data_IF_309348327948
#
_entry.id   IF_309348327948
#
_cell.length_a   1.000
_cell.length_b   1.000
_cell.length_c   1.000
_cell.angle_alpha   90.00
_cell.angle_beta   90.00
_cell.angle_gamma   90.00
#
_symmetry.space_group_name_H-M   'P 1'
#
loop_
_entity.id
_entity.type
_entity.pdbx_description
1 polymer ?
#
# COMPACT_ATOMS: atom_id res chain seq x y z
N UNK A 1 0.38 19.62 -11.25
CA UNK A 1 1.49 18.72 -11.60
C UNK A 1 0.50 17.33 -12.02
N UNK A 2 -0.28 16.86 -13.10
CA UNK A 2 -1.32 15.90 -13.40
C UNK A 2 -0.06 14.74 -12.68
N UNK A 3 -0.22 14.09 -11.41
CA UNK A 3 0.27 12.86 -11.31
C UNK A 3 -0.18 11.66 -11.98
N UNK A 4 0.89 10.79 -12.68
CA UNK A 4 1.13 9.76 -13.06
C UNK A 4 0.20 8.31 -12.80
N UNK A 5 -1.02 8.46 -13.34
CA UNK A 5 -1.95 7.11 -12.28
C UNK A 5 -0.90 5.97 -11.96
N UNK A 6 -1.08 5.75 -10.90
CA UNK A 6 -0.85 4.21 -9.78
C UNK A 6 -1.04 3.24 -10.68
N UNK A 7 -0.13 2.47 -11.31
CA UNK A 7 -0.28 0.83 -12.15
C UNK A 7 -0.28 -0.21 -11.55
N UNK A 8 -0.89 -1.13 -10.85
CA UNK A 8 -0.88 -2.15 -10.21
C UNK A 8 -0.48 -3.42 -10.86
N UNK A 9 0.48 -3.89 -10.77
CA UNK A 9 1.13 -4.85 -11.84
C UNK A 9 0.91 -5.93 -10.86
N UNK A 10 0.12 -7.57 -11.04
CA UNK A 10 -0.14 -8.36 -10.02
C UNK A 10 -0.48 -9.69 -10.72
N UNK A 11 -0.29 -10.85 -10.69
CA UNK A 11 -1.06 -12.11 -11.44
C UNK A 11 -2.43 -12.37 -10.75
N UNK A 12 -2.39 -11.94 -9.40
CA UNK A 12 -3.61 -12.00 -8.76
C UNK A 12 -4.49 -11.37 -8.72
N UNK A 13 -6.25 -11.43 -8.54
CA UNK A 13 -6.96 -10.62 -8.72
C UNK A 13 -7.27 -10.52 -6.78
N UNK A 14 -7.61 -9.59 -6.32
CA UNK A 14 -8.37 -9.54 -5.26
C UNK A 14 -9.69 -10.39 -4.67
N UNK A 15 -9.08 -11.84 -3.90
CA UNK A 15 -9.78 -12.74 -3.30
C UNK A 15 -10.75 -13.01 -1.98
N UNK A 16 -11.30 -13.60 -1.68
CA UNK A 16 -11.56 -13.99 0.20
C UNK A 16 -12.22 -12.43 0.18
N UNK A 17 -11.66 -11.63 1.49
CA UNK A 17 -12.31 -10.42 2.27
C UNK A 17 -11.88 -9.14 1.12
N UNK A 18 -10.97 -9.70 0.47
CA UNK A 18 -9.77 -8.31 0.19
C UNK A 18 -11.12 -7.54 -0.36
N UNK A 19 -11.84 -8.26 -2.06
CA UNK A 19 -12.30 -6.44 -2.51
C UNK A 19 -13.71 -6.17 -1.46
N UNK A 20 -14.16 -6.50 -0.73
CA UNK A 20 -14.75 -5.94 0.55
C UNK A 20 -13.87 -4.71 1.48
N UNK A 21 -12.65 -5.01 1.59
CA UNK A 21 -11.85 -4.83 2.41
C UNK A 21 -11.36 -2.97 1.34
N UNK A 22 -11.17 -3.56 0.13
CA UNK A 22 -10.34 -2.14 -0.89
C UNK A 22 -11.33 -1.43 -1.03
N UNK A 23 -13.10 -1.76 -1.14
CA UNK A 23 -14.00 -0.82 -1.26
C UNK A 23 -14.27 -0.48 -0.26
N UNK A 24 -14.55 -0.62 0.94
CA UNK A 24 -15.40 -0.18 2.09
C UNK A 24 -13.96 0.99 2.54
N UNK A 25 -12.39 0.78 2.72
CA UNK A 25 -11.62 1.22 2.68
C UNK A 25 -11.54 2.86 1.83
N UNK A 26 -11.42 2.46 0.21
CA UNK A 26 -11.66 3.62 -0.87
C UNK A 26 -12.77 4.44 -0.47
N UNK A 27 -13.86 4.03 -0.30
CA UNK A 27 -15.06 4.92 -0.24
C UNK A 27 -15.16 5.86 1.09
N UNK A 28 -14.52 5.14 2.35
CA UNK A 28 -14.61 6.14 3.43
C UNK A 28 -12.95 7.35 3.68
N UNK A 29 -12.51 6.89 2.31
CA UNK A 29 -11.16 7.66 2.40
C UNK A 29 -11.70 8.95 1.20
N UNK A 30 -12.52 8.16 0.28
CA UNK A 30 -13.31 9.20 -0.78
C UNK A 30 -14.21 10.06 -0.03
N UNK A 31 -15.13 9.95 1.54
CA UNK A 31 -16.21 10.19 1.61
C UNK A 31 -15.74 11.23 2.67
N UNK A 32 -13.88 11.51 2.97
CA UNK A 32 -13.44 12.86 3.66
C UNK A 32 -12.71 11.85 5.39
N UNK A 33 -13.01 10.47 5.11
CA UNK A 33 -12.68 10.00 6.36
C UNK A 33 -11.15 10.15 6.59
N UNK A 34 -10.93 10.91 8.15
CA UNK A 34 -9.69 11.16 8.30
C UNK A 34 -9.00 9.95 9.02
N UNK A 35 -9.35 8.86 9.91
CA UNK A 35 -8.93 7.34 10.14
C UNK A 35 -9.80 6.50 10.03
N UNK A 36 -8.93 5.76 9.34
CA UNK A 36 -9.56 4.11 8.91
C UNK A 36 -8.71 3.14 9.62
N UNK A 37 -9.52 1.85 9.98
CA UNK A 37 -8.49 0.22 10.25
C UNK A 37 -9.29 -0.39 9.64
N UNK A 38 -7.92 -0.68 8.86
CA UNK A 38 -7.85 -2.08 8.37
C UNK A 38 -7.54 -4.01 9.51
N UNK A 39 -8.76 -4.36 9.56
CA UNK A 39 -8.77 -5.26 10.45
C UNK A 39 -8.49 -6.73 9.66
N UNK A 40 -6.95 -6.96 10.10
CA UNK A 40 -7.26 -7.83 8.58
C UNK A 40 -5.93 -9.56 9.38
N UNK A 41 -6.21 -10.60 9.31
CA UNK A 41 -5.48 -11.78 10.21
C UNK A 41 -4.24 -11.65 9.39
N UNK A 42 -3.34 -12.42 9.96
CA UNK A 42 -2.03 -12.79 9.55
C UNK A 42 -1.94 -13.66 7.87
N UNK A 43 -1.50 -13.05 6.87
CA UNK A 43 -1.23 -14.15 5.57
C UNK A 43 -2.58 -13.49 4.68
N UNK A 44 -3.52 -12.86 5.05
CA UNK A 44 -4.75 -12.15 4.70
C UNK A 44 -4.69 -11.14 3.00
N UNK A 45 -2.93 -11.09 2.92
CA UNK A 45 -2.89 -10.14 2.41
C UNK A 45 -2.99 -8.57 2.27
N UNK A 46 -2.50 -8.46 3.20
CA UNK A 46 -2.61 -6.41 3.68
C UNK A 46 -2.81 -5.87 2.81
N UNK A 47 -0.94 -6.25 2.26
CA UNK A 47 -0.30 -4.94 1.70
C UNK A 47 -0.89 -4.98 0.45
N UNK A 48 -1.25 -6.37 -0.13
CA UNK A 48 -1.97 -5.82 -1.71
C UNK A 48 -3.17 -5.39 -1.78
N UNK A 49 -3.98 -5.56 -0.63
CA UNK A 49 -5.50 -4.64 -0.18
C UNK A 49 -5.14 -3.51 -0.59
N UNK A 50 -3.82 -3.08 0.62
CA UNK A 50 -3.52 -1.22 0.77
C UNK A 50 -3.56 -0.65 -0.60
N UNK A 51 -2.37 -1.76 -1.67
CA UNK A 51 -2.00 -1.66 -3.12
C UNK A 51 -2.82 -1.27 -4.28
N UNK A 52 -4.45 -2.32 -3.49
CA UNK A 52 -5.06 -1.62 -4.47
C UNK A 52 -6.04 -0.22 -3.95
N UNK A 53 -5.93 0.50 -2.50
CA UNK A 53 -6.77 0.98 -2.30
C UNK A 53 -5.43 2.28 -3.13
N UNK A 54 -4.42 2.23 -2.44
CA UNK A 54 -3.86 3.05 -2.94
C UNK A 54 -3.62 3.54 -5.12
N UNK A 55 -3.82 2.46 -5.73
CA UNK A 55 -4.76 2.81 -7.03
C UNK A 55 -5.79 3.51 -7.12
N UNK A 56 -6.53 2.87 -6.57
CA UNK A 56 -7.99 3.75 -6.83
C UNK A 56 -8.01 5.16 -5.95
N UNK A 57 -7.41 5.19 -5.28
CA UNK A 57 -7.40 6.93 -5.08
C UNK A 57 -6.19 7.71 -5.28
N UNK A 58 -5.56 7.31 -6.11
CA UNK A 58 -4.33 7.96 -7.08
C UNK A 58 -3.59 8.92 -6.13
N UNK A 59 -3.28 9.32 -5.07
CA UNK A 59 -2.39 9.74 -4.38
C UNK A 59 -1.07 9.17 -4.01
N UNK A 60 -0.10 10.18 -3.65
CA UNK A 60 0.99 9.99 -2.87
C UNK A 60 0.63 9.74 -1.61
N UNK A 61 1.71 8.29 -1.13
CA UNK A 61 1.42 7.74 0.24
C UNK A 61 2.26 7.37 0.77
N UNK A 62 2.33 7.83 2.21
CA UNK A 62 3.46 7.20 3.08
C UNK A 62 2.94 6.19 3.43
N UNK A 63 4.02 5.34 3.99
CA UNK A 63 4.01 3.87 4.32
C UNK A 63 4.82 4.01 5.52
N UNK A 64 3.95 3.59 6.89
CA UNK A 64 5.34 3.91 8.07
C UNK A 64 5.40 2.52 8.38
N UNK A 65 6.40 1.97 8.63
CA UNK A 65 6.80 0.23 9.56
C UNK A 65 7.83 0.71 10.91
N UNK A 66 7.52 -0.22 11.65
CA UNK A 66 8.50 0.18 13.16
C UNK A 66 9.47 -0.06 13.34
N UNK A 67 9.90 -0.86 11.89
CA UNK A 67 11.50 -1.28 11.56
C UNK A 67 12.19 -1.59 10.34
N UNK A 68 13.20 -1.29 10.35
CA UNK A 68 13.92 -1.74 8.95
C UNK A 68 13.56 -3.03 8.13
N UNK A 69 13.65 -4.10 8.93
CA UNK A 69 13.43 -4.92 8.08
C UNK A 69 12.09 -5.30 7.55
N UNK A 70 10.79 -4.76 8.11
CA UNK A 70 9.74 -5.02 7.72
C UNK A 70 9.44 -3.64 6.40
N UNK A 71 10.09 -2.79 7.07
CA UNK A 71 10.27 -1.74 5.77
C UNK A 71 11.26 -2.18 4.43
N UNK A 72 12.10 -2.82 4.30
CA UNK A 72 12.38 -3.24 3.26
C UNK A 72 11.36 -4.14 2.60
N UNK A 73 11.08 -5.20 3.45
CA UNK A 73 9.56 -5.93 2.61
C UNK A 73 9.05 -5.31 2.18
N UNK A 74 7.92 -4.15 2.67
CA UNK A 74 7.22 -3.21 2.33
C UNK A 74 7.69 -2.53 0.58
N UNK A 75 9.23 -2.37 0.96
CA UNK A 75 9.63 -1.71 -0.06
C UNK A 75 9.56 -2.40 -1.39
N UNK A 76 9.98 -3.75 -1.00
CA UNK A 76 10.41 -4.63 -2.18
C UNK A 76 8.78 -5.18 -3.02
N UNK A 77 7.94 -5.38 -1.95
CA UNK A 77 6.47 -5.81 -2.34
C UNK A 77 6.31 -5.12 -3.28
N UNK A 78 6.10 -3.07 -2.57
CA UNK A 78 5.54 -2.37 -3.30
C UNK A 78 6.39 -2.15 -4.38
N UNK A 79 7.49 -2.24 -4.98
CA UNK A 79 7.99 -1.91 -6.15
C UNK A 79 7.24 -3.09 -7.40
N UNK A 80 6.98 -4.46 -6.42
CA UNK A 80 6.73 -5.40 -7.19
C UNK A 80 5.24 -4.73 -7.86
N UNK A 81 4.53 -4.60 -6.67
CA UNK A 81 3.08 -4.14 -7.12
C UNK A 81 3.14 -2.80 -8.23
N UNK A 82 3.88 -2.13 -8.23
CA UNK A 82 3.86 -0.63 -8.66
C UNK A 82 5.17 -0.58 -9.76
N UNK A 83 6.25 -1.35 -10.78
CA UNK A 83 7.02 -0.91 -11.33
C UNK A 83 7.44 0.21 -11.72
N UNK A 84 6.20 0.74 -12.52
CA UNK A 84 5.90 1.68 -13.51
C UNK A 84 5.86 3.06 -12.72
N UNK A 85 5.56 3.10 -11.15
CA UNK A 85 5.61 4.31 -10.62
C UNK A 85 6.77 4.40 -9.65
N UNK A 86 6.99 5.63 -9.09
CA UNK A 86 8.07 5.67 -8.17
C UNK A 86 7.64 5.72 -6.75
N UNK A 87 8.81 3.90 -6.46
CA UNK A 87 8.30 3.57 -5.01
C UNK A 87 9.73 3.77 -4.81
N UNK A 88 9.79 4.48 -3.25
CA UNK A 88 11.23 5.02 -2.62
C UNK A 88 11.22 4.62 -1.25
N UNK A 89 12.69 4.83 -0.83
CA UNK A 89 12.67 4.06 0.51
C UNK A 89 13.70 4.51 1.43
N UNK A 90 12.46 5.42 2.30
CA UNK A 90 13.42 6.04 3.53
C UNK A 90 13.37 5.94 4.78
N UNK A 91 15.05 5.34 5.21
CA UNK A 91 15.03 5.14 6.45
C UNK A 91 16.59 5.70 6.93
N UNK A 92 17.08 5.93 8.16
CA UNK A 92 18.05 6.04 8.55
C UNK A 92 19.44 5.49 7.94
N UNK A 93 20.13 6.42 7.39
CA UNK A 93 21.23 5.99 6.39
C UNK A 93 22.65 5.52 7.85
N UNK A 94 22.43 5.92 8.64
CA UNK A 94 23.14 5.31 10.01
C UNK A 94 22.79 3.87 9.90
N UNK A 95 24.21 3.00 9.81
CA UNK A 95 24.50 1.69 9.94
C UNK A 95 24.16 1.45 11.42
N UNK A 96 24.50 2.61 12.50
CA UNK A 96 24.84 3.05 13.88
C UNK A 96 25.65 1.69 14.34
N UNK A 97 26.71 2.18 15.73
CA UNK A 97 26.74 1.45 16.74
C UNK A 97 26.93 0.39 17.04
#
# INVERSE_FOLDING_TARGET
>A
VEGQAFKLHSPFEPAGDQPEAIQRLTAGLLAGGKHQTLLGVTGSGKTFTVANVIRNLNRPTLIISHNKTLAAQLYAEFKGFFPENAVEYFVSYFDYY
#
